data_IF_101536067588
#
_entry.id   IF_101536067588
#
_cell.length_a   1.000
_cell.length_b   1.000
_cell.length_c   1.000
_cell.angle_alpha   90.00
_cell.angle_beta   90.00
_cell.angle_gamma   90.00
#
_symmetry.space_group_name_H-M   'P 1'
#
loop_
_entity.id
_entity.type
_entity.pdbx_description
1 polymer ?
#
# COMPACT_ATOMS: atom_id res chain seq x y z
N UNK A 1 5.84 3.21 1.75
CA UNK A 1 5.97 2.35 1.01
C UNK A 1 6.78 2.37 0.52
N UNK A 2 7.85 3.03 0.60
CA UNK A 2 8.86 3.90 -0.78
C UNK A 2 9.82 2.65 -1.51
N UNK A 3 10.02 2.13 -1.16
CA UNK A 3 10.79 1.18 -1.94
C UNK A 3 9.66 -0.02 -2.55
N UNK A 4 8.64 -0.53 -2.16
CA UNK A 4 7.70 -1.34 -2.88
C UNK A 4 6.86 -0.37 -4.06
N UNK A 5 6.93 0.72 -3.93
CA UNK A 5 6.31 1.65 -4.73
C UNK A 5 7.13 2.14 -6.06
N UNK A 6 8.60 1.50 -5.83
CA UNK A 6 9.30 1.55 -7.30
C UNK A 6 8.97 0.23 -7.95
N UNK A 7 7.91 -0.50 -7.59
CA UNK A 7 7.89 -1.44 -8.74
C UNK A 7 6.31 -1.45 -9.58
N UNK A 8 6.99 -0.99 -10.60
CA UNK A 8 6.10 0.15 -11.72
C UNK A 8 4.47 -1.19 -12.11
N UNK A 9 5.22 -2.10 -12.28
CA UNK A 9 4.17 -3.35 -12.91
C UNK A 9 3.93 -3.90 -11.13
N UNK A 10 4.17 -3.93 -10.39
CA UNK A 10 3.26 -4.34 -9.30
C UNK A 10 1.82 -4.15 -9.34
N UNK A 11 1.16 -5.75 -9.58
CA UNK A 11 -0.02 -5.25 -9.39
C UNK A 11 -0.90 -5.84 -8.56
N UNK A 12 -0.79 -6.87 -7.56
CA UNK A 12 -1.05 -7.18 -6.03
C UNK A 12 0.00 -7.23 -4.93
N UNK A 13 -0.68 -6.25 -4.22
CA UNK A 13 0.18 -6.26 -2.75
C UNK A 13 -0.41 -7.16 -1.78
N UNK A 14 0.01 -7.82 -0.80
CA UNK A 14 -0.34 -8.42 0.36
C UNK A 14 0.96 -8.43 1.49
N UNK A 15 0.20 -7.44 2.49
CA UNK A 15 1.32 -7.14 4.01
C UNK A 15 0.64 -7.63 4.99
N UNK A 16 1.49 -9.16 4.62
CA UNK A 16 0.74 -9.91 6.11
C UNK A 16 1.23 -9.86 7.30
N UNK A 17 0.91 -10.63 8.18
CA UNK A 17 0.97 -10.64 9.63
C UNK A 17 2.59 -9.49 10.04
N UNK A 18 2.74 -8.81 11.07
CA UNK A 18 4.30 -8.44 11.05
C UNK A 18 5.11 -8.00 10.19
N UNK A 19 4.57 -7.72 8.89
CA UNK A 19 5.30 -7.06 7.99
C UNK A 19 5.48 -5.79 7.69
N UNK A 20 4.65 -5.36 8.48
CA UNK A 20 4.81 -3.58 9.19
C UNK A 20 4.77 -3.58 10.50
N UNK A 21 5.73 -2.71 11.54
CA UNK A 21 5.90 -2.10 12.09
C UNK A 21 5.55 -1.11 12.81
N UNK A 22 5.50 0.11 11.60
CA UNK A 22 5.46 1.11 12.27
C UNK A 22 3.88 1.77 12.24
N UNK A 23 3.47 2.98 12.38
CA UNK A 23 2.33 3.65 13.23
C UNK A 23 1.97 4.20 11.53
N UNK A 24 2.34 4.82 10.89
CA UNK A 24 1.82 5.39 9.43
C UNK A 24 2.57 5.17 8.09
N UNK A 25 1.79 5.05 7.20
CA UNK A 25 2.04 4.43 6.14
C UNK A 25 1.58 5.54 4.81
N UNK A 26 2.92 5.71 4.28
CA UNK A 26 2.50 6.51 3.37
C UNK A 26 2.56 5.84 1.49
N UNK A 27 1.32 6.27 0.84
CA UNK A 27 1.55 5.83 -0.52
C UNK A 27 2.01 7.28 -1.02
N UNK A 28 3.44 6.99 -1.61
CA UNK A 28 3.83 8.87 -2.21
C UNK A 28 2.42 8.57 -3.97
N UNK A 29 2.81 10.21 -3.95
CA UNK A 29 1.48 10.69 -5.51
C UNK A 29 2.15 9.52 -6.59
N UNK A 30 1.53 8.92 -7.39
CA UNK A 30 2.02 8.24 -8.48
C UNK A 30 2.59 6.88 -8.27
N UNK A 31 2.56 6.58 -6.80
CA UNK A 31 3.60 5.63 -6.65
C UNK A 31 3.46 3.99 -7.03
N UNK A 32 1.88 3.91 -6.39
CA UNK A 32 1.61 2.36 -7.37
C UNK A 32 0.18 2.65 -8.59
N UNK A 33 1.07 2.76 -9.66
CA UNK A 33 0.67 3.17 -11.10
C UNK A 33 -0.62 2.27 -11.83
N UNK A 34 0.28 0.73 -11.38
CA UNK A 34 -0.47 -0.43 -11.60
C UNK A 34 -1.17 -1.53 -10.81
N UNK A 35 -0.95 -1.14 -9.72
CA UNK A 35 -1.40 -1.86 -8.16
C UNK A 35 -3.17 -1.65 -8.83
N UNK A 36 -3.70 -3.13 -8.37
CA UNK A 36 -5.03 -3.39 -8.62
C UNK A 36 -5.81 -3.92 -7.17
N UNK A 37 -4.77 -4.51 -6.40
CA UNK A 37 -5.58 -4.86 -5.83
C UNK A 37 -4.41 -4.81 -3.98
N UNK A 38 -4.34 -4.27 -2.71
CA UNK A 38 -3.92 -4.05 -1.79
C UNK A 38 -4.73 -4.39 -0.24
N UNK A 39 -3.69 -5.36 -0.06
CA UNK A 39 -4.45 -6.20 0.88
C UNK A 39 -3.29 -5.89 2.12
N UNK A 40 -3.79 -5.67 3.58
CA UNK A 40 -2.89 -5.58 4.57
C UNK A 40 -3.53 -5.90 6.42
N UNK A 41 -4.55 -7.48 6.05
CA UNK A 41 -5.01 -7.71 7.15
C UNK A 41 -4.03 -7.64 8.51
N UNK A 42 -3.86 -7.67 9.88
CA UNK A 42 -3.35 -8.01 10.55
C UNK A 42 -2.05 -6.85 11.10
N UNK A 43 -2.21 -5.96 10.26
CA UNK A 43 -1.20 -4.37 10.93
C UNK A 43 -1.76 -4.26 11.80
N UNK A 44 -1.03 -4.77 13.52
CA UNK A 44 -2.12 -3.97 14.53
C UNK A 44 -1.25 -2.68 14.82
N UNK A 45 -0.04 -2.56 13.98
CA UNK A 45 0.36 -1.23 14.56
C UNK A 45 0.18 0.08 13.40
N UNK A 46 -0.16 -0.32 12.48
CA UNK A 46 -0.56 0.41 11.59
C UNK A 46 -1.94 1.68 11.88
N UNK A 47 -1.72 2.59 12.40
CA UNK A 47 -2.64 3.64 12.86
C UNK A 47 -3.67 4.79 11.76
N UNK A 48 -2.15 4.46 10.47
CA UNK A 48 -2.45 5.49 9.65
C UNK A 48 -2.35 5.16 8.22
N UNK A 49 -2.66 5.68 6.91
CA UNK A 49 -2.44 5.11 5.55
C UNK A 49 -2.85 6.58 4.83
N UNK A 50 -1.66 6.92 4.43
CA UNK A 50 -1.83 8.11 3.73
C UNK A 50 -1.80 7.69 2.85
N UNK A 51 -2.81 8.12 1.31
CA UNK A 51 -2.63 8.51 -0.18
C UNK A 51 -2.41 9.53 -0.38
N UNK A 52 -1.32 10.06 -0.66
CA UNK A 52 -1.05 10.97 -1.80
C UNK A 52 -1.92 10.98 -2.89
N UNK A 53 -2.12 12.29 -3.54
CA UNK A 53 -2.58 12.27 -4.95
C UNK A 53 -2.25 11.09 -6.46
N UNK A 54 -3.61 10.47 -6.62
CA UNK A 54 -3.19 9.52 -7.79
C UNK A 54 -2.01 8.33 -7.04
N UNK A 55 -1.89 8.07 -5.80
CA UNK A 55 -1.00 6.75 -5.28
C UNK A 55 -1.65 5.87 -5.76
N UNK A 56 -2.68 5.40 -5.67
CA UNK A 56 -3.44 4.05 -6.17
C UNK A 56 -4.37 4.49 -6.97
N UNK A 57 -3.79 4.59 -8.31
CA UNK A 57 -5.11 5.57 -9.51
C UNK A 57 -5.99 4.29 -9.73
N UNK A 58 -5.85 2.96 -9.84
CA UNK A 58 -5.84 1.68 -10.21
C UNK A 58 -6.38 0.77 -9.52
N UNK A 59 -6.50 0.51 -8.17
CA UNK A 59 -6.75 -0.07 -6.61
C UNK A 59 -8.62 -0.39 -6.90
N UNK A 60 -8.39 -1.92 -7.74
CA UNK A 60 -9.82 -2.36 -7.34
C UNK A 60 -10.23 -3.17 -6.17
N UNK A 61 -9.37 -3.38 -5.40
CA UNK A 61 -9.81 -3.80 -3.99
C UNK A 61 -8.82 -3.43 -3.14
N UNK A 62 -9.26 -3.41 -1.71
CA UNK A 62 -8.52 -2.88 -0.49
C UNK A 62 -9.30 -3.63 0.49
N UNK A 63 -8.32 -4.35 1.45
CA UNK A 63 -8.07 -4.91 2.58
C UNK A 63 -7.55 -4.03 3.45
N UNK A 64 -7.96 -3.87 4.68
CA UNK A 64 -7.02 -3.57 5.89
C UNK A 64 -7.54 -4.55 7.42
#
# INVERSE_FOLDING_TARGET
>A
MPVLQKLHNLRSLYLNDRSYIGSSMVCSKGGFPQLLVLKMPFLFNLEELILEEQALQKLVELEI
#
